data_IF_838733320010
#
_entry.id   IF_838733320010
#
_cell.length_a   1.000
_cell.length_b   1.000
_cell.length_c   1.000
_cell.angle_alpha   90.00
_cell.angle_beta   90.00
_cell.angle_gamma   90.00
#
_symmetry.space_group_name_H-M   'P 1'
#
loop_
_entity.id
_entity.type
_entity.pdbx_description
1 polymer ?
#
# COMPACT_ATOMS: atom_id res chain seq x y z
N UNK A 1 5.01 -18.48 -8.82
CA UNK A 1 5.91 -16.98 -7.98
C UNK A 1 5.71 -15.72 -9.35
N UNK A 2 4.80 -14.97 -8.56
CA UNK A 2 4.85 -13.74 -8.89
C UNK A 2 5.22 -13.08 -7.76
N UNK A 3 5.80 -11.53 -8.67
CA UNK A 3 6.52 -10.49 -7.75
C UNK A 3 4.79 -9.37 -7.66
N UNK A 4 4.01 -9.40 -6.38
CA UNK A 4 3.21 -8.44 -5.80
C UNK A 4 4.03 -7.51 -5.60
N UNK A 5 3.71 -5.53 -5.96
CA UNK A 5 4.15 -4.98 -5.14
C UNK A 5 2.67 -4.45 -4.02
N UNK A 6 3.03 -3.76 -3.39
CA UNK A 6 2.51 -2.72 -2.91
C UNK A 6 2.46 -1.83 -2.05
N UNK A 7 1.87 -0.77 -1.85
CA UNK A 7 2.11 0.69 -1.66
C UNK A 7 0.70 1.05 -0.59
N UNK A 8 0.95 2.40 0.00
CA UNK A 8 -0.01 3.32 0.48
C UNK A 8 0.46 4.42 0.71
N UNK A 9 -0.64 5.61 -0.25
CA UNK A 9 -0.67 6.72 0.19
C UNK A 9 -1.85 7.58 0.36
N UNK A 10 -1.75 8.45 1.47
CA UNK A 10 -3.02 8.57 1.65
C UNK A 10 -3.32 10.02 0.88
N UNK A 11 -4.49 11.14 0.79
CA UNK A 11 -4.68 12.18 -0.17
C UNK A 11 -3.69 12.90 -0.07
N UNK A 12 -2.98 13.18 0.88
CA UNK A 12 -1.85 14.41 0.71
C UNK A 12 -0.32 13.63 -0.35
N UNK A 13 -0.48 12.16 -0.75
CA UNK A 13 0.32 12.04 -1.97
C UNK A 13 -0.36 11.57 -2.67
N UNK A 14 -1.46 12.16 -3.08
CA UNK A 14 -2.28 10.89 -4.16
C UNK A 14 -1.17 11.68 -5.75
N UNK A 15 -0.75 12.77 -5.63
CA UNK A 15 -0.05 12.95 -7.27
C UNK A 15 1.51 11.97 -7.14
N UNK A 16 1.91 11.68 -5.97
CA UNK A 16 3.04 10.96 -5.99
C UNK A 16 2.61 9.15 -5.83
N UNK A 17 1.74 9.31 -5.56
CA UNK A 17 0.75 7.56 -5.90
C UNK A 17 0.49 7.31 -7.00
N UNK A 18 -0.08 8.65 -7.66
CA UNK A 18 -0.43 7.82 -9.49
C UNK A 18 0.77 7.80 -10.06
N UNK A 19 1.73 9.00 -9.87
CA UNK A 19 2.85 8.69 -10.56
C UNK A 19 4.21 7.69 -10.05
N UNK A 20 3.94 7.12 -9.09
CA UNK A 20 4.82 5.46 -8.73
C UNK A 20 3.65 4.46 -9.36
N UNK A 21 2.93 4.65 -9.04
CA UNK A 21 1.95 3.71 -9.65
C UNK A 21 1.78 3.53 -11.44
N UNK A 22 2.30 4.34 -11.83
CA UNK A 22 2.58 4.75 -13.59
C UNK A 22 3.75 4.14 -14.00
N UNK A 23 4.98 4.31 -12.95
CA UNK A 23 6.11 3.96 -13.25
C UNK A 23 6.23 2.45 -12.41
N UNK A 24 5.72 1.86 -11.54
CA UNK A 24 5.96 0.54 -11.26
C UNK A 24 5.27 -0.07 -12.08
N UNK A 25 3.77 -0.05 -13.10
CA UNK A 25 3.54 -0.42 -14.42
C UNK A 25 4.35 -0.49 -15.81
N UNK A 26 5.03 0.43 -15.52
CA UNK A 26 6.37 0.86 -16.81
C UNK A 26 7.49 -0.32 -16.93
N UNK A 27 7.89 -0.35 -15.77
CA UNK A 27 9.14 -0.88 -15.75
C UNK A 27 8.90 -2.59 -16.01
N UNK A 28 7.80 -3.18 -15.92
CA UNK A 28 7.62 -4.44 -15.91
C UNK A 28 8.46 -5.45 -14.89
N UNK A 29 8.69 -4.83 -13.98
CA UNK A 29 9.38 -5.35 -12.99
C UNK A 29 8.94 -6.47 -11.47
N UNK A 30 6.35 -5.94 -11.85
CA UNK A 30 6.13 -6.75 -10.79
C UNK A 30 4.95 -7.14 -11.77
N UNK A 31 3.92 -8.47 -11.38
CA UNK A 31 3.37 -8.95 -11.93
C UNK A 31 2.06 -8.45 -11.48
N UNK A 32 1.91 -7.68 -10.87
CA UNK A 32 0.78 -6.75 -9.72
C UNK A 32 0.92 -5.66 -8.92
N UNK A 33 0.89 -5.37 -9.32
CA UNK A 33 0.51 -3.52 -8.21
C UNK A 33 -0.66 -2.98 -7.66
N UNK A 34 -0.28 -3.11 -6.40
CA UNK A 34 -1.63 -2.46 -5.39
C UNK A 34 -1.45 -1.21 -4.93
N UNK A 35 -1.45 -0.50 -4.82
CA UNK A 35 -1.46 1.00 -3.88
C UNK A 35 -2.76 1.36 -3.38
N UNK A 36 -2.79 1.01 -2.13
CA UNK A 36 -3.69 1.38 -1.12
C UNK A 36 -4.12 2.66 -0.53
N UNK A 37 -5.10 3.25 -0.18
CA UNK A 37 -5.35 4.48 0.05
C UNK A 37 -6.54 4.14 1.69
N UNK A 38 -6.68 5.01 2.17
CA UNK A 38 -7.77 5.27 3.65
C UNK A 38 -8.71 4.83 3.52
N UNK A 39 -9.64 4.72 2.56
CA UNK A 39 -10.62 4.07 1.68
C UNK A 39 -10.79 2.91 1.50
N UNK A 40 -9.47 2.25 1.38
CA UNK A 40 -9.39 0.53 1.15
C UNK A 40 -9.30 -0.05 2.87
N UNK A 41 -9.59 0.96 3.61
CA UNK A 41 -9.50 0.50 4.93
C UNK A 41 -10.89 -0.01 5.44
N UNK A 42 -11.28 -1.49 5.82
CA UNK A 42 -12.03 -2.07 5.76
C UNK A 42 -13.26 -1.75 6.94
N UNK A 43 -14.23 -1.62 7.49
CA UNK A 43 -14.92 -1.15 7.93
C UNK A 43 -15.10 -1.66 9.86
N UNK A 44 -14.85 -2.76 9.66
CA UNK A 44 -14.23 -3.30 11.31
C UNK A 44 -12.66 -3.00 11.28
N UNK A 45 -11.98 -2.81 10.68
CA UNK A 45 -10.92 -2.14 11.29
C UNK A 45 -10.61 -0.32 11.24
N UNK A 46 -11.82 -0.42 10.80
CA UNK A 46 -11.30 1.59 10.54
C UNK A 46 -12.33 1.66 12.27
N UNK A 47 -13.26 1.27 12.47
CA UNK A 47 -13.78 1.08 13.90
C UNK A 47 -13.33 0.96 14.65
N UNK A 48 -12.46 -0.06 14.51
CA UNK A 48 -11.82 -0.48 15.83
C UNK A 48 -10.46 0.51 16.44
N UNK A 49 -10.02 1.00 15.28
CA UNK A 49 -8.30 1.76 15.21
C UNK A 49 -8.99 3.37 15.04
N UNK A 50 -10.35 3.77 15.33
CA UNK A 50 -11.02 5.11 15.02
C UNK A 50 -9.86 6.18 15.99
N UNK A 51 -9.82 5.80 17.11
CA UNK A 51 -9.08 7.00 17.49
C UNK A 51 -7.75 6.98 17.06
N UNK A 52 -6.88 6.26 16.38
CA UNK A 52 -5.73 6.11 16.31
C UNK A 52 -5.88 6.82 14.76
N UNK A 53 -6.30 6.30 13.89
CA UNK A 53 -6.70 6.89 12.62
C UNK A 53 -6.97 8.49 12.54
N UNK A 54 -7.20 8.63 13.45
CA UNK A 54 -7.89 10.04 13.15
C UNK A 54 -6.42 11.35 13.34
N UNK A 55 -5.24 10.60 14.04
CA UNK A 55 -4.19 11.09 14.54
C UNK A 55 -3.32 11.85 12.71
N UNK A 56 -2.95 12.72 12.43
CA UNK A 56 -2.32 13.10 11.30
C UNK A 56 -1.27 12.63 10.96
N UNK A 57 0.02 12.26 11.93
CA UNK A 57 0.63 11.64 11.97
C UNK A 57 1.06 10.29 11.50
N UNK A 58 1.71 10.16 10.12
CA UNK A 58 1.64 9.00 9.29
C UNK A 58 0.41 8.41 9.09
N UNK A 59 -1.09 9.27 9.00
CA UNK A 59 -1.89 8.66 8.90
C UNK A 59 -2.58 7.52 9.89
N UNK A 60 -2.43 8.02 10.91
CA UNK A 60 -2.59 7.26 11.75
C UNK A 60 -1.58 6.35 12.80
N UNK A 61 -0.24 7.05 13.03
CA UNK A 61 0.71 6.54 13.25
C UNK A 61 1.13 5.28 12.71
N UNK A 62 0.71 5.15 11.41
CA UNK A 62 1.28 3.79 10.46
C UNK A 62 0.68 3.05 10.38
N UNK A 63 -1.12 2.47 11.22
CA UNK A 63 -1.46 1.62 12.06
C UNK A 63 -1.73 0.97 10.80
N UNK A 64 -2.50 1.36 9.61
CA UNK A 64 -2.70 0.72 8.37
C UNK A 64 -1.13 -0.34 7.71
N UNK A 65 -0.40 0.13 8.15
CA UNK A 65 1.04 -0.23 7.33
C UNK A 65 0.33 -1.97 7.79
N UNK A 66 0.99 -2.08 8.66
CA UNK A 66 0.60 -4.14 9.23
C UNK A 66 -0.48 -4.11 8.90
N UNK A 67 -1.56 -4.14 8.57
CA UNK A 67 -2.97 -3.82 8.06
C UNK A 67 -2.96 -4.66 6.77
N UNK A 68 -2.67 -3.75 5.49
CA UNK A 68 -2.49 -4.25 4.31
C UNK A 68 -1.23 -4.82 4.39
N UNK A 69 -0.10 -4.65 4.73
CA UNK A 69 0.90 -6.34 4.81
C UNK A 69 0.25 -7.22 4.52
N UNK A 70 0.18 -7.44 5.88
CA UNK A 70 -0.80 -8.90 6.48
C UNK A 70 -1.66 -9.41 5.14
N UNK A 71 -2.82 -8.30 5.15
CA UNK A 71 -3.92 -8.70 4.22
C UNK A 71 -3.71 -8.69 2.49
N UNK A 72 -2.21 -8.34 2.24
CA UNK A 72 -1.51 -8.56 1.07
C UNK A 72 -1.14 -10.00 1.40
N UNK A 73 -0.23 -10.50 2.16
CA UNK A 73 0.32 -11.54 2.44
C UNK A 73 -1.14 -12.80 2.56
N UNK A 74 -1.98 -12.82 3.04
CA UNK A 74 -3.14 -13.61 3.34
C UNK A 74 -3.33 -13.89 1.71
N UNK A 75 -3.80 -13.05 0.96
CA UNK A 75 -3.80 -13.21 -0.09
C UNK A 75 -3.40 -14.01 -1.11
N UNK A 76 -1.43 -13.92 -1.19
CA UNK A 76 -0.81 -14.34 -1.99
C UNK A 76 -0.80 -15.96 -1.90
N UNK A 77 -0.65 -17.03 -2.86
CA UNK A 77 0.15 -18.37 -3.38
C UNK A 77 1.30 -18.40 -3.03
N UNK A 78 1.44 -19.92 -2.39
CA UNK A 78 2.96 -20.20 -1.99
C UNK A 78 4.06 -19.92 -3.35
N UNK A 79 5.38 -19.81 -2.73
CA UNK A 79 5.80 -18.98 -3.56
C UNK A 79 6.12 -17.46 -4.32
N UNK A 80 4.58 -16.80 -4.01
CA UNK A 80 4.37 -15.43 -4.03
C UNK A 80 5.66 -14.49 -3.30
N UNK A 81 5.80 -13.09 -4.05
CA UNK A 81 6.90 -12.67 -3.30
C UNK A 81 6.33 -10.95 -3.42
N UNK A 82 5.90 -11.18 -2.01
CA UNK A 82 5.22 -9.55 -1.61
C UNK A 82 6.56 -8.44 -1.52
N UNK A 83 6.59 -7.41 -1.73
CA UNK A 83 7.16 -5.88 -2.09
C UNK A 83 6.55 -4.85 -1.84
N UNK A 84 6.86 -4.22 -0.32
CA UNK A 84 6.38 -2.83 0.11
C UNK A 84 6.95 -1.88 -0.10
N UNK A 85 6.39 -0.98 -1.04
CA UNK A 85 7.48 0.44 -1.24
C UNK A 85 6.95 1.64 -0.77
N UNK A 86 7.43 2.60 -0.13
CA UNK A 86 6.06 3.66 -0.15
C UNK A 86 6.07 4.80 -1.18
N UNK A 87 4.91 5.20 -1.50
CA UNK A 87 4.23 5.91 -2.41
C UNK A 87 5.13 7.25 -3.08
N UNK A 88 6.34 7.60 -2.36
CA UNK A 88 6.61 8.77 -2.14
C UNK A 88 8.16 8.54 -2.45
N UNK A 89 8.74 7.07 -3.06
CA UNK A 89 9.79 6.52 -4.24
C UNK A 89 9.68 7.07 -4.95
N UNK A 90 10.66 6.54 -6.10
CA UNK A 90 10.80 6.63 -7.41
C UNK A 90 11.60 5.46 -8.09
N UNK A 91 10.48 4.57 -9.15
CA UNK A 91 11.41 3.45 -9.33
C UNK A 91 12.24 4.14 -10.76
N UNK A 92 13.32 3.52 -10.69
CA UNK A 92 14.73 3.78 -12.04
C UNK A 92 14.08 2.49 -12.77
N UNK A 93 13.94 2.50 -14.05
CA UNK A 93 13.98 1.51 -14.95
C UNK A 93 14.97 1.68 -16.11
#
# INVERSE_FOLDING_TARGET
MKIHLISYGDVMYKVQREFFKESALFSSFFDEVTIFTREDIDGEFAAGFQEILQFPRGGGYMIWKPYFIKRALDALKEDDILIYCDAGCMIND
#
